data_IF_467845957051
#
_entry.id   IF_467845957051
#
_cell.length_a   1.000
_cell.length_b   1.000
_cell.length_c   1.000
_cell.angle_alpha   90.00
_cell.angle_beta   90.00
_cell.angle_gamma   90.00
#
_symmetry.space_group_name_H-M   'P 1'
#
loop_
_entity.id
_entity.type
_entity.pdbx_description
1 polymer ?
#
# COMPACT_ATOMS: atom_id res chain seq x y z
N UNK A 1 -3.05 -19.20 -9.51
CA UNK A 1 -1.72 -19.22 -8.37
C UNK A 1 -1.56 -18.03 -7.72
N UNK A 2 -2.03 -17.88 -6.91
CA UNK A 2 -1.89 -16.79 -5.84
C UNK A 2 -0.01 -16.75 -6.26
N UNK A 3 0.50 -15.77 -6.12
CA UNK A 3 2.37 -16.15 -6.19
C UNK A 3 2.06 -15.77 -4.63
N UNK A 4 4.33 -15.55 -4.18
CA UNK A 4 4.07 -14.90 -2.84
C UNK A 4 3.34 -13.76 -2.29
N UNK A 5 2.27 -13.82 -2.55
CA UNK A 5 1.13 -12.66 -2.08
C UNK A 5 1.72 -12.20 -0.74
N UNK A 6 1.98 -11.37 -0.49
CA UNK A 6 1.83 -11.09 1.06
C UNK A 6 0.88 -9.65 1.43
N UNK A 7 0.09 -10.19 2.20
CA UNK A 7 -1.24 -8.91 2.62
C UNK A 7 -0.97 -8.31 3.67
N UNK A 8 -0.43 -7.21 4.14
CA UNK A 8 -0.32 -6.42 5.11
C UNK A 8 -1.07 -5.54 5.29
N UNK A 9 -1.68 -5.26 6.69
CA UNK A 9 -1.91 -4.00 7.42
C UNK A 9 -1.62 -3.24 7.65
N UNK A 10 -1.60 -1.74 7.35
CA UNK A 10 -0.46 -0.48 7.63
C UNK A 10 -1.74 0.50 8.08
N UNK A 11 -1.19 0.89 9.36
CA UNK A 11 -1.78 2.03 9.86
C UNK A 11 -1.44 3.55 9.09
N UNK A 12 -1.64 4.75 9.09
CA UNK A 12 -1.58 5.83 8.65
C UNK A 12 -0.21 6.34 9.27
N UNK A 13 -0.12 5.82 10.55
CA UNK A 13 0.95 5.95 11.66
C UNK A 13 2.19 5.26 11.68
N UNK A 14 2.44 4.42 10.15
CA UNK A 14 3.05 4.02 10.14
C UNK A 14 4.02 4.16 8.91
N UNK A 15 4.53 5.64 9.24
CA UNK A 15 5.53 6.56 8.45
C UNK A 15 6.05 6.04 7.37
N UNK A 16 6.87 4.85 6.81
CA UNK A 16 7.90 4.40 6.33
C UNK A 16 6.68 3.29 5.43
N UNK A 17 5.55 2.80 5.48
CA UNK A 17 5.23 1.65 5.03
C UNK A 17 3.95 2.92 4.13
N UNK A 18 3.52 4.28 4.82
CA UNK A 18 3.05 5.24 3.99
C UNK A 18 3.86 5.96 2.95
N UNK A 19 5.12 6.40 2.93
CA UNK A 19 5.76 6.56 1.99
C UNK A 19 5.38 6.06 0.70
N UNK A 20 5.85 4.41 1.01
CA UNK A 20 5.77 3.06 0.27
C UNK A 20 4.54 3.08 -0.59
N UNK A 21 3.58 3.33 0.04
CA UNK A 21 1.94 3.93 -0.87
C UNK A 21 1.50 5.38 -1.35
N UNK A 22 2.01 6.08 -0.38
CA UNK A 22 2.08 7.67 -1.06
C UNK A 22 2.84 7.57 -2.62
N UNK A 23 4.48 6.53 -2.38
CA UNK A 23 4.89 6.40 -3.96
C UNK A 23 3.97 5.59 -5.25
N UNK A 24 3.18 4.42 -4.79
CA UNK A 24 2.70 3.38 -5.63
C UNK A 24 1.42 3.99 -5.99
N UNK A 25 1.09 4.75 -5.16
CA UNK A 25 -0.13 5.84 -5.74
C UNK A 25 0.35 6.98 -6.51
N UNK A 26 1.25 7.56 -6.50
CA UNK A 26 1.69 8.51 -7.56
C UNK A 26 1.76 7.94 -8.86
N UNK A 27 2.62 7.09 -8.74
CA UNK A 27 3.21 6.29 -10.13
C UNK A 27 2.30 5.92 -10.72
N UNK A 28 0.72 5.62 -9.81
CA UNK A 28 -0.64 5.36 -11.21
C UNK A 28 -1.49 6.65 -11.15
N UNK A 29 -0.86 7.39 -10.64
CA UNK A 29 -2.04 9.23 -10.95
C UNK A 29 -2.70 8.92 -9.94
N UNK A 30 -2.49 8.53 -9.05
CA UNK A 30 -3.31 8.82 -7.35
C UNK A 30 -2.83 9.48 -6.74
N UNK A 31 -4.08 9.64 -5.57
CA UNK A 31 -3.41 10.17 -4.79
C UNK A 31 -3.72 9.46 -2.96
N UNK A 32 -3.07 10.10 -1.97
CA UNK A 32 -3.28 9.35 -0.81
C UNK A 32 -4.90 10.27 -0.05
N UNK A 33 -5.90 9.26 -0.12
CA UNK A 33 -6.96 9.94 0.82
C UNK A 33 -6.41 10.03 2.29
N UNK A 34 -6.60 11.10 2.78
CA UNK A 34 -5.87 11.29 3.39
C UNK A 34 -7.13 10.94 5.08
N UNK A 35 -8.50 10.85 4.71
CA UNK A 35 -8.93 10.08 5.73
C UNK A 35 -9.30 8.75 5.82
N UNK A 36 -8.40 7.58 5.16
CA UNK A 36 -8.26 6.40 5.58
C UNK A 36 -7.20 6.45 7.22
N UNK A 37 -7.42 6.02 7.67
CA UNK A 37 -6.66 5.42 8.63
C UNK A 37 -5.94 4.20 8.64
N UNK A 38 -6.46 3.35 7.62
CA UNK A 38 -6.02 1.81 7.64
C UNK A 38 -5.89 1.55 6.76
N UNK A 39 -5.03 0.98 5.56
CA UNK A 39 -4.66 0.35 4.62
C UNK A 39 -3.89 -0.97 4.64
N UNK A 40 -4.95 -1.93 3.24
CA UNK A 40 -4.63 -2.88 3.38
C UNK A 40 -3.78 -2.91 1.89
N UNK A 41 -2.32 -2.97 1.84
CA UNK A 41 -1.46 -3.56 0.71
C UNK A 41 -1.27 -5.33 0.83
N UNK A 42 -0.81 -5.23 -1.47
CA UNK A 42 -0.64 -6.65 -1.49
C UNK A 42 0.76 -6.32 -2.01
N UNK A 43 1.58 -7.04 -1.60
CA UNK A 43 3.20 -6.97 -1.90
C UNK A 43 3.54 -8.87 -2.76
N UNK A 44 4.00 -8.23 -3.69
CA UNK A 44 4.43 -9.76 -4.58
C UNK A 44 6.08 -9.78 -5.07
N UNK A 45 6.69 -10.54 -4.90
CA UNK A 45 8.46 -10.67 -5.16
C UNK A 45 8.75 -9.00 -4.46
N UNK A 46 8.49 -8.44 -3.16
CA UNK A 46 9.07 -7.62 -2.67
C UNK A 46 8.56 -6.11 -3.14
N UNK A 47 7.51 -6.03 -3.89
CA UNK A 47 7.30 -5.00 -4.88
C UNK A 47 4.99 -4.85 -4.76
N UNK A 48 5.30 -3.43 -3.91
CA UNK A 48 3.81 -3.16 -3.55
C UNK A 48 2.85 -3.38 -4.84
N UNK A 49 1.54 -4.10 -5.15
CA UNK A 49 1.29 -4.61 -6.28
C UNK A 49 -0.41 -4.05 -6.38
N UNK A 50 -0.93 -3.82 -5.36
CA UNK A 50 -1.95 -3.36 -4.93
C UNK A 50 -2.32 -2.67 -3.69
N UNK A 51 -3.15 -1.45 -3.20
CA UNK A 51 -3.24 -0.92 -1.79
C UNK A 51 -4.51 -0.66 -2.13
N UNK A 52 -5.57 -0.47 -0.99
CA UNK A 52 -6.75 -0.49 -0.62
C UNK A 52 -7.13 0.01 0.61
N UNK A 53 -8.27 0.95 1.28
CA UNK A 53 -8.53 1.61 2.85
C UNK A 53 -9.83 2.27 2.66
#
# INVERSE_FOLDING_TARGET
MFGNDIFTRVKRSENKKMAEIAQFLHENDLSVDTTVEVFITVTRDEKLIACGG
#
